data_IF_781963276970
#
_entry.id   IF_781963276970
#
_cell.length_a   1.000
_cell.length_b   1.000
_cell.length_c   1.000
_cell.angle_alpha   90.00
_cell.angle_beta   90.00
_cell.angle_gamma   90.00
#
_symmetry.space_group_name_H-M   'P 1'
#
loop_
_entity.id
_entity.type
_entity.pdbx_description
1 polymer ?
#
# COMPACT_ATOMS: atom_id res chain seq x y z
N UNK A 1 -7.18 -31.78 -7.15
CA UNK A 1 -7.39 -30.81 -5.70
C UNK A 1 -6.07 -29.81 -5.37
N UNK A 2 -5.02 -29.70 -6.19
CA UNK A 2 -3.85 -29.22 -6.20
C UNK A 2 -4.20 -27.40 -6.37
N UNK A 3 -5.68 -26.77 -7.31
CA UNK A 3 -5.94 -25.70 -7.60
C UNK A 3 -6.47 -24.89 -6.75
N UNK A 4 -7.46 -25.73 -5.95
CA UNK A 4 -8.41 -25.21 -4.37
C UNK A 4 -7.33 -24.58 -3.64
N UNK A 5 -6.70 -25.41 -2.98
CA UNK A 5 -5.32 -25.00 -1.91
C UNK A 5 -4.96 -23.55 -2.37
N UNK A 6 -4.57 -23.79 -4.18
CA UNK A 6 -3.75 -22.30 -4.54
C UNK A 6 -4.42 -21.25 -4.41
N UNK A 7 -6.02 -21.64 -4.22
CA UNK A 7 -6.88 -20.42 -4.58
C UNK A 7 -7.38 -19.84 -2.88
N UNK A 8 -7.38 -20.80 -1.87
CA UNK A 8 -7.64 -20.73 -0.69
C UNK A 8 -6.20 -19.79 0.17
N UNK A 9 -5.10 -20.22 -0.53
CA UNK A 9 -3.36 -19.82 0.36
C UNK A 9 -3.94 -17.82 -0.61
N UNK A 10 -4.16 -17.92 -1.46
CA UNK A 10 -4.43 -16.80 -2.77
C UNK A 10 -5.12 -15.49 -1.85
N UNK A 11 -6.27 -16.17 -1.34
CA UNK A 11 -7.88 -15.81 -0.62
C UNK A 11 -7.53 -14.97 0.78
N UNK A 12 -6.40 -16.36 1.78
CA UNK A 12 -5.87 -15.70 2.69
C UNK A 12 -4.64 -14.41 2.97
N UNK A 13 -4.06 -14.92 1.63
CA UNK A 13 -2.93 -13.72 1.43
C UNK A 13 -3.85 -12.35 1.05
N UNK A 14 -5.30 -12.25 0.17
CA UNK A 14 -5.36 -11.19 0.29
C UNK A 14 -6.16 -10.39 1.69
N UNK A 15 -6.97 -11.39 2.41
CA UNK A 15 -7.18 -10.67 3.42
C UNK A 15 -6.05 -10.38 4.50
N UNK A 16 -4.90 -11.36 4.60
CA UNK A 16 -3.73 -10.77 5.45
C UNK A 16 -3.24 -9.52 4.88
N UNK A 17 -3.17 -9.41 3.40
CA UNK A 17 -2.62 -7.93 3.17
C UNK A 17 -3.54 -6.64 3.79
N UNK A 18 -5.06 -6.75 3.92
CA UNK A 18 -5.77 -6.20 3.66
C UNK A 18 -5.75 -5.96 5.51
N UNK A 19 -5.36 -7.04 6.54
CA UNK A 19 -5.37 -6.50 7.60
C UNK A 19 -4.22 -6.04 8.13
N UNK A 20 -2.85 -6.03 7.22
CA UNK A 20 -1.42 -5.14 7.93
C UNK A 20 -1.60 -4.06 7.47
N UNK A 21 -2.69 -3.16 6.34
CA UNK A 21 -3.00 -2.00 6.33
C UNK A 21 -4.09 -1.50 7.32
N UNK A 22 -5.00 -2.17 7.90
CA UNK A 22 -6.06 -1.40 9.05
C UNK A 22 -4.86 -1.36 10.13
N UNK A 23 -3.90 -2.31 9.97
CA UNK A 23 -3.40 -2.00 11.20
C UNK A 23 -1.52 -1.26 11.42
N UNK A 24 -1.73 -1.24 9.71
CA UNK A 24 -1.03 0.59 9.79
C UNK A 24 -1.70 1.55 9.62
N UNK A 25 -2.91 1.62 9.69
CA UNK A 25 -3.95 3.18 9.77
C UNK A 25 -3.79 3.41 10.99
N UNK A 26 -4.21 2.03 11.80
CA UNK A 26 -4.02 2.18 13.50
C UNK A 26 -2.87 2.75 13.79
N UNK A 27 -1.48 2.20 13.51
CA UNK A 27 -0.65 2.48 14.41
C UNK A 27 0.80 3.52 14.01
N UNK A 28 0.04 4.26 13.05
CA UNK A 28 0.67 5.28 11.93
C UNK A 28 0.88 6.04 13.02
N UNK A 29 -0.42 6.62 13.70
CA UNK A 29 0.15 8.15 14.85
C UNK A 29 0.51 7.68 15.73
N UNK A 30 1.03 6.57 16.47
CA UNK A 30 1.52 6.39 17.20
C UNK A 30 2.98 6.03 16.60
N UNK A 31 3.79 4.96 15.99
CA UNK A 31 4.25 4.97 15.44
C UNK A 31 4.21 4.20 13.91
N UNK A 32 5.14 5.71 12.96
CA UNK A 32 4.87 5.68 11.85
C UNK A 32 5.51 4.12 11.08
N UNK A 33 6.99 3.92 12.03
CA UNK A 33 8.06 3.08 11.32
C UNK A 33 7.48 1.88 11.60
N UNK A 34 6.39 1.46 12.38
CA UNK A 34 5.66 -0.01 12.09
C UNK A 34 4.88 0.22 11.03
N UNK A 35 4.16 0.67 10.91
CA UNK A 35 3.10 1.07 9.45
C UNK A 35 4.09 1.04 8.56
N UNK A 36 5.14 2.02 8.13
CA UNK A 36 5.78 1.36 7.11
C UNK A 36 6.46 -0.27 6.80
N UNK A 37 6.83 -0.61 8.46
CA UNK A 37 6.62 -2.27 8.28
C UNK A 37 5.70 -3.39 7.80
N UNK A 38 4.69 -3.13 8.11
CA UNK A 38 3.19 -3.48 7.79
C UNK A 38 3.54 -3.52 6.23
N UNK A 39 3.24 -2.16 6.12
CA UNK A 39 3.03 -1.96 4.01
C UNK A 39 4.47 -2.54 3.09
N UNK A 40 5.60 -2.85 3.94
CA UNK A 40 6.52 -3.55 3.15
C UNK A 40 6.08 -5.09 3.33
N UNK A 41 6.02 -5.73 4.68
CA UNK A 41 5.50 -7.11 4.60
C UNK A 41 3.90 -7.34 3.68
N UNK A 42 3.13 -6.79 3.81
CA UNK A 42 1.79 -6.76 2.81
C UNK A 42 2.53 -6.79 1.14
N UNK A 43 3.47 -5.79 1.20
CA UNK A 43 3.88 -5.82 -0.33
C UNK A 43 4.20 -6.81 -0.99
N UNK A 44 4.96 -7.55 0.15
CA UNK A 44 6.11 -8.61 0.04
C UNK A 44 4.93 -10.05 -0.24
N UNK A 45 3.92 -9.92 0.92
CA UNK A 45 2.98 -11.00 0.60
C UNK A 45 2.34 -10.88 -1.02
N UNK A 46 2.24 -10.16 -1.08
CA UNK A 46 1.51 -9.95 -2.77
C UNK A 46 2.65 -10.30 -3.82
N UNK A 47 3.55 -9.66 -3.71
CA UNK A 47 4.62 -10.25 -4.99
C UNK A 47 4.86 -11.51 -4.51
N UNK A 48 4.88 -12.43 -3.72
CA UNK A 48 5.16 -13.52 -3.61
C UNK A 48 3.80 -14.58 -3.81
N UNK A 49 2.36 -14.14 -3.77
CA UNK A 49 1.63 -15.30 -4.39
C UNK A 49 0.78 -14.17 -6.03
N UNK A 50 1.76 -13.32 -6.44
CA UNK A 50 1.32 -12.68 -7.63
C UNK A 50 -0.06 -11.85 -7.48
N UNK A 51 -0.50 -11.25 -6.35
CA UNK A 51 -1.96 -11.03 -6.08
C UNK A 51 -1.84 -9.13 -6.35
N UNK A 52 -2.65 -8.87 -7.22
CA UNK A 52 -3.12 -7.60 -7.94
C UNK A 52 -3.59 -6.45 -6.16
N UNK A 53 -3.11 -6.04 -5.92
CA UNK A 53 -3.08 -5.07 -4.64
C UNK A 53 -4.19 -4.48 -5.50
N UNK A 54 -5.30 -3.94 -4.39
CA UNK A 54 -6.46 -2.88 -4.57
C UNK A 54 -5.75 -1.83 -5.08
N UNK A 55 -6.49 -0.97 -5.75
CA UNK A 55 -6.12 0.70 -6.10
C UNK A 55 -5.90 0.95 -5.41
N UNK A 56 -6.59 1.21 -3.84
CA UNK A 56 -6.72 1.84 -2.43
C UNK A 56 -5.56 1.65 -2.04
N UNK A 57 -5.24 0.32 -1.81
CA UNK A 57 -4.15 -0.02 -1.14
C UNK A 57 -2.85 0.48 -1.80
N UNK A 58 -2.84 0.15 -2.82
CA UNK A 58 -1.46 0.46 -4.23
C UNK A 58 -1.76 1.96 -3.73
N UNK A 59 -2.26 2.54 -3.67
CA UNK A 59 -2.20 4.52 -3.18
C UNK A 59 -1.51 4.92 -2.52
N UNK A 60 -2.14 3.76 -0.74
CA UNK A 60 -1.56 4.36 -0.02
C UNK A 60 0.25 3.72 0.51
N UNK A 61 0.70 3.35 -0.40
CA UNK A 61 2.28 3.20 -0.70
C UNK A 61 3.22 3.82 -1.86
N UNK A 62 3.82 4.33 -0.90
CA UNK A 62 5.07 4.96 -1.69
C UNK A 62 5.57 3.85 -2.54
N UNK A 63 5.57 3.76 -3.93
CA UNK A 63 6.84 2.98 -4.52
C UNK A 63 7.97 2.65 -4.80
N UNK A 64 8.30 4.03 -3.93
CA UNK A 64 10.01 3.83 -4.03
C UNK A 64 10.84 3.69 -2.75
N UNK A 65 10.28 4.33 -1.21
CA UNK A 65 10.73 4.05 -0.47
C UNK A 65 10.16 2.86 0.50
N UNK A 66 8.56 2.61 -0.04
CA UNK A 66 7.42 1.68 0.98
C UNK A 66 7.05 2.60 1.88
N UNK A 67 7.08 3.45 2.50
CA UNK A 67 6.48 4.40 3.55
C UNK A 67 4.78 4.23 3.25
N UNK A 68 4.46 4.32 4.49
CA UNK A 68 3.03 4.49 4.39
C UNK A 68 2.45 6.11 4.10
N UNK A 69 1.81 6.07 2.66
CA UNK A 69 1.22 7.57 2.46
C UNK A 69 0.18 7.52 3.21
N UNK A 70 -0.08 8.87 3.97
CA UNK A 70 -1.34 9.54 4.67
C UNK A 70 -1.25 10.84 4.14
N UNK A 71 -2.54 11.34 3.42
CA UNK A 71 -2.59 12.59 2.74
C UNK A 71 -2.33 13.75 3.79
N UNK A 72 -1.86 14.70 3.89
CA UNK A 72 -1.38 15.75 4.94
C UNK A 72 0.12 15.50 5.99
N UNK A 73 0.23 14.19 6.07
CA UNK A 73 0.93 13.42 7.02
C UNK A 73 2.55 13.37 6.47
N UNK A 74 2.59 12.16 5.42
CA UNK A 74 3.81 11.76 4.66
C UNK A 74 3.54 12.03 2.79
N UNK A 75 2.31 12.25 2.64
CA UNK A 75 1.84 12.62 1.41
C UNK A 75 1.13 13.15 0.74
N UNK A 76 1.60 14.60 -0.28
CA UNK A 76 1.42 15.46 -0.83
C UNK A 76 0.57 15.22 -2.13
N UNK A 77 -1.03 15.29 -1.84
CA UNK A 77 -1.61 15.24 -3.36
C UNK A 77 -2.32 16.33 -4.35
N UNK A 78 -1.84 16.68 -4.93
CA UNK A 78 -2.32 17.79 -6.21
C UNK A 78 -3.21 17.39 -7.50
N UNK A 79 -4.26 17.63 -7.41
CA UNK A 79 -5.12 17.42 -8.76
C UNK A 79 -4.80 18.60 -9.62
N UNK A 80 -4.07 17.99 -10.95
CA UNK A 80 -4.13 18.88 -12.62
C UNK A 80 -4.80 18.33 -13.21
N UNK A 81 -5.55 18.89 -14.35
CA UNK A 81 -6.69 18.63 -14.77
C UNK A 81 -6.94 17.32 -15.37
N UNK A 82 -5.68 16.77 -15.81
CA UNK A 82 -5.62 15.59 -16.40
C UNK A 82 -4.63 14.46 -15.72
N UNK A 83 -4.46 14.41 -14.62
CA UNK A 83 -3.47 13.67 -13.75
C UNK A 83 -3.82 13.79 -12.10
N UNK A 84 -4.13 13.05 -11.22
CA UNK A 84 -3.45 13.28 -9.70
C UNK A 84 -1.93 12.72 -9.80
N UNK A 85 -1.60 14.11 -8.87
CA UNK A 85 0.14 13.43 -8.71
C UNK A 85 0.32 13.61 -7.43
N UNK A 86 0.88 12.75 -6.68
CA UNK A 86 0.77 12.20 -5.38
C UNK A 86 2.35 12.03 -5.00
N UNK A 87 2.61 13.04 -4.09
CA UNK A 87 4.24 13.20 -3.55
C UNK A 87 4.53 12.55 -2.82
N UNK A 88 5.04 11.95 -2.09
CA UNK A 88 5.93 11.14 -1.26
C UNK A 88 6.88 12.56 -0.36
N UNK A 89 6.66 12.72 0.86
CA UNK A 89 7.17 13.62 1.63
C UNK A 89 8.19 13.26 2.24
N UNK A 90 8.80 11.72 2.56
CA UNK A 90 9.98 10.59 2.87
C UNK A 90 11.01 10.88 1.95
N UNK A 91 10.54 10.75 0.60
CA UNK A 91 11.27 10.25 -0.33
C UNK A 91 11.32 11.83 -1.28
N UNK A 92 10.09 12.16 -1.82
CA UNK A 92 10.47 13.61 -2.70
C UNK A 92 9.79 12.97 -3.83
N UNK A 93 9.61 11.48 -3.82
CA UNK A 93 9.68 11.18 -5.12
C UNK A 93 8.13 11.06 -5.53
N UNK A 94 7.17 11.34 -6.73
CA UNK A 94 6.03 11.87 -7.37
C UNK A 94 5.44 10.56 -8.29
N UNK A 95 4.59 10.60 -7.82
CA UNK A 95 3.49 9.30 -7.93
C UNK A 95 2.02 10.01 -9.30
N UNK A 96 1.98 9.41 -10.36
CA UNK A 96 1.16 10.10 -11.20
C UNK A 96 -0.34 8.89 -11.54
N UNK A 97 -1.14 9.66 -11.64
CA UNK A 97 -2.45 8.24 -12.18
C UNK A 97 -3.49 9.37 -12.42
N UNK A 98 -3.55 9.13 -13.72
CA UNK A 98 -4.48 9.65 -15.02
C UNK A 98 -6.29 9.49 -14.20
N UNK A 99 -6.81 10.76 -14.23
CA UNK A 99 -8.28 10.49 -13.76
C UNK A 99 -9.13 9.19 -14.08
#
# INVERSE_FOLDING_TARGET
MRKKQKDWARDMAKQRITRLFELADSEFKAHPGRSDRYVKLARRIGMRYRLRLPPELKRKICKHCHTYLVQGATARTRLRGAYAATTCMACGKQMRRPY
#
